data_IF_773991327744
#
_entry.id   IF_773991327744
#
_cell.length_a   1.000
_cell.length_b   1.000
_cell.length_c   1.000
_cell.angle_alpha   90.00
_cell.angle_beta   90.00
_cell.angle_gamma   90.00
#
_symmetry.space_group_name_H-M   'P 1'
#
loop_
_entity.id
_entity.type
_entity.pdbx_description
1 polymer ?
#
# COMPACT_ATOMS: atom_id res chain seq x y z
N UNK A 1 -13.33 -14.22 29.36
CA UNK A 1 -14.15 -14.47 28.31
C UNK A 1 -14.76 -15.65 28.12
N UNK A 2 -13.96 -17.23 27.87
CA UNK A 2 -14.42 -18.26 27.88
C UNK A 2 -14.21 -18.90 29.22
N UNK A 3 -13.92 -18.97 30.15
CA UNK A 3 -13.26 -19.50 31.10
C UNK A 3 -14.59 -18.48 32.26
N UNK A 4 -14.32 -17.64 31.93
CA UNK A 4 -15.01 -16.69 33.19
C UNK A 4 -16.35 -16.43 32.83
N UNK A 5 -16.39 -15.82 31.35
CA UNK A 5 -18.07 -15.41 30.76
C UNK A 5 -18.91 -16.13 30.08
N UNK A 6 -18.21 -17.21 29.87
CA UNK A 6 -19.10 -18.32 29.09
C UNK A 6 -19.18 -17.84 27.31
N UNK A 7 -18.33 -17.01 26.97
CA UNK A 7 -18.44 -16.42 25.46
C UNK A 7 -17.23 -17.70 24.94
N UNK A 8 -18.01 -17.75 23.67
CA UNK A 8 -17.27 -18.97 22.65
C UNK A 8 -16.47 -17.95 22.03
N UNK A 9 -14.95 -18.40 21.45
CA UNK A 9 -14.17 -17.31 21.00
C UNK A 9 -13.56 -18.23 19.93
N UNK A 10 -13.63 -17.70 18.68
CA UNK A 10 -12.72 -17.92 17.41
C UNK A 10 -11.56 -17.67 17.97
N UNK A 11 -10.82 -17.70 17.32
CA UNK A 11 -9.00 -17.44 17.23
C UNK A 11 -8.74 -17.36 15.31
N UNK A 12 -8.67 -16.03 15.01
CA UNK A 12 -8.30 -16.02 13.81
C UNK A 12 -6.48 -15.34 13.88
N UNK A 13 -5.92 -15.96 12.69
CA UNK A 13 -4.56 -15.97 12.76
C UNK A 13 -4.77 -13.96 12.10
N UNK A 14 -3.30 -13.68 12.98
CA UNK A 14 -3.40 -12.13 12.74
C UNK A 14 -3.41 -11.71 11.69
N UNK A 15 -3.74 -11.07 10.20
CA UNK A 15 -3.30 -10.46 9.28
C UNK A 15 -2.57 -9.62 9.17
N UNK A 16 -1.31 -10.08 9.04
CA UNK A 16 0.05 -9.00 8.20
C UNK A 16 -0.54 -7.84 7.18
N UNK A 17 -0.54 -6.97 7.83
CA UNK A 17 -0.50 -5.11 7.60
C UNK A 17 0.21 -5.08 6.42
N UNK A 18 0.35 -5.99 5.20
CA UNK A 18 0.72 -5.48 3.70
C UNK A 18 -0.03 -3.96 3.23
N UNK A 19 0.90 -3.60 2.21
CA UNK A 19 0.34 -2.25 1.78
C UNK A 19 1.11 -2.07 0.11
N UNK A 20 0.22 -1.37 -0.72
CA UNK A 20 -0.05 -1.76 -2.06
C UNK A 20 0.97 0.00 -2.42
N UNK A 21 1.57 -0.68 -3.48
CA UNK A 21 2.27 1.05 -4.82
C UNK A 21 2.91 0.84 -5.43
N UNK A 22 3.04 1.71 -6.66
CA UNK A 22 3.40 1.22 -7.83
C UNK A 22 4.97 1.31 -7.96
N UNK A 23 5.21 1.04 -9.26
CA UNK A 23 7.05 1.63 -9.61
C UNK A 23 7.67 2.05 -11.49
N UNK A 24 6.27 2.29 -11.88
CA UNK A 24 6.37 2.87 -13.32
C UNK A 24 5.21 4.19 -13.17
N UNK A 25 5.52 5.36 -14.30
CA UNK A 25 4.37 5.87 -14.66
C UNK A 25 3.32 5.43 -15.32
N UNK A 26 1.98 5.53 -15.12
CA UNK A 26 0.69 4.94 -16.27
C UNK A 26 -0.05 5.70 -16.22
N UNK A 27 -0.67 6.33 -17.37
CA UNK A 27 -2.00 6.91 -17.51
C UNK A 27 -2.95 5.86 -17.40
N UNK A 28 -4.19 6.35 -17.15
CA UNK A 28 -5.79 5.81 -17.78
C UNK A 28 -7.17 6.78 -18.00
N UNK A 29 -7.53 6.78 -18.55
CA UNK A 29 -9.14 7.44 -18.62
C UNK A 29 -10.28 6.41 -18.12
N UNK A 30 -11.00 7.16 -17.37
CA UNK A 30 -12.32 6.70 -17.22
C UNK A 30 -13.48 7.08 -17.87
N UNK A 31 -14.71 6.97 -18.40
CA UNK A 31 -16.02 7.69 -18.36
C UNK A 31 -17.24 6.68 -17.85
N UNK A 32 -17.85 7.24 -16.61
CA UNK A 32 -18.52 6.94 -15.82
C UNK A 32 -20.06 7.48 -17.01
N UNK A 33 -20.72 6.67 -17.30
CA UNK A 33 -22.33 7.26 -17.93
C UNK A 33 -23.09 6.08 -18.01
N UNK A 34 -24.15 6.57 -16.96
CA UNK A 34 -25.60 6.11 -16.77
C UNK A 34 -27.15 7.01 -16.94
N UNK A 35 -27.89 5.95 -17.80
CA UNK A 35 -28.90 6.57 -17.93
C UNK A 35 -30.05 5.89 -17.00
N UNK A 36 -30.61 5.83 -16.03
CA UNK A 36 -31.72 5.86 -15.31
C UNK A 36 -32.93 6.87 -16.27
N UNK A 37 -34.08 6.20 -15.61
CA UNK A 37 -35.02 6.65 -16.46
C UNK A 37 -35.44 7.93 -15.67
N UNK A 38 -34.32 9.04 -14.07
CA UNK A 38 -34.59 10.01 -14.10
C UNK A 38 -32.92 10.84 -14.32
N UNK A 39 -32.60 11.21 -13.70
CA UNK A 39 -31.38 11.99 -13.80
C UNK A 39 -30.23 11.49 -13.89
N UNK A 40 -29.49 12.08 -14.90
CA UNK A 40 -28.52 11.24 -15.68
C UNK A 40 -26.97 11.36 -14.57
N UNK A 41 -26.39 10.11 -14.95
CA UNK A 41 -25.04 10.66 -14.43
C UNK A 41 -23.73 10.23 -15.63
N UNK A 42 -22.77 11.54 -16.14
CA UNK A 42 -22.17 11.53 -16.10
C UNK A 42 -20.44 11.93 -15.83
N UNK A 43 -19.62 11.55 -16.00
CA UNK A 43 -18.34 12.35 -15.75
C UNK A 43 -17.28 11.35 -16.19
N UNK A 44 -16.04 11.91 -16.62
CA UNK A 44 -14.52 11.36 -17.80
C UNK A 44 -13.82 12.24 -16.72
N UNK A 45 -13.05 11.27 -16.28
CA UNK A 45 -11.41 11.36 -16.05
C UNK A 45 -10.32 11.03 -16.39
N UNK A 46 -9.44 11.75 -16.71
CA UNK A 46 -7.90 11.30 -17.18
C UNK A 46 -6.77 11.50 -16.52
N UNK A 47 -6.02 10.78 -16.10
CA UNK A 47 -5.14 10.79 -14.89
C UNK A 47 -4.00 10.04 -15.32
N UNK A 48 -2.88 10.64 -14.73
CA UNK A 48 -1.44 9.56 -14.47
C UNK A 48 -1.36 9.80 -13.01
N UNK A 49 -0.90 8.59 -12.72
CA UNK A 49 -0.18 7.98 -11.84
C UNK A 49 1.16 7.59 -11.60
N UNK A 50 1.91 7.49 -10.91
CA UNK A 50 3.31 7.83 -10.87
C UNK A 50 4.03 7.74 -8.86
N UNK A 51 4.59 6.64 -9.25
CA UNK A 51 5.23 6.35 -7.62
C UNK A 51 5.74 7.67 -6.98
N UNK A 52 5.50 7.94 -5.62
CA UNK A 52 5.85 8.82 -4.72
C UNK A 52 7.17 8.55 -3.95
N UNK A 53 8.11 9.80 -4.03
CA UNK A 53 9.17 9.64 -2.38
C UNK A 53 9.20 11.31 -1.94
N UNK A 54 9.60 11.42 -0.84
CA UNK A 54 9.67 12.90 -0.27
C UNK A 54 11.19 13.83 -1.38
N UNK A 55 9.99 14.79 -1.65
CA UNK A 55 11.46 15.46 -2.86
C UNK A 55 11.46 15.40 -3.73
N UNK A 56 10.42 14.36 -4.56
CA UNK A 56 10.78 13.89 -6.23
C UNK A 56 9.99 15.17 -6.85
N UNK A 57 10.86 15.70 -8.02
CA UNK A 57 10.32 16.82 -8.90
C UNK A 57 9.33 16.04 -9.34
N UNK A 58 8.29 17.25 -9.86
CA UNK A 58 7.15 16.79 -10.66
C UNK A 58 7.71 16.98 -11.88
N UNK A 59 7.64 16.34 -13.02
CA UNK A 59 8.03 16.04 -14.70
C UNK A 59 7.29 17.25 -15.21
N UNK A 60 7.07 18.41 -16.31
CA UNK A 60 6.19 19.31 -17.12
C UNK A 60 5.77 18.25 -18.42
N UNK A 61 6.42 17.58 -18.21
CA UNK A 61 6.11 16.49 -19.74
C UNK A 61 6.13 15.20 -19.35
N UNK A 62 5.45 14.65 -19.44
CA UNK A 62 4.87 12.83 -19.26
C UNK A 62 5.33 12.27 -20.98
N UNK A 63 5.44 11.20 -21.39
CA UNK A 63 5.49 11.07 -22.58
C UNK A 63 4.63 9.06 -22.27
N UNK A 64 4.08 9.07 -23.18
CA UNK A 64 2.92 7.48 -23.38
C UNK A 64 2.51 7.22 -24.38
N UNK A 65 3.09 6.21 -25.02
CA UNK A 65 3.18 5.74 -26.46
C UNK A 65 3.68 6.58 -27.93
N UNK A 66 4.01 7.52 -27.27
CA UNK A 66 4.91 8.65 -28.38
C UNK A 66 4.03 9.93 -28.32
N UNK A 67 2.90 9.92 -27.46
CA UNK A 67 2.35 11.15 -27.32
C UNK A 67 2.81 11.93 -25.76
N UNK A 68 2.86 13.28 -26.03
CA UNK A 68 3.44 13.70 -25.07
C UNK A 68 2.13 14.89 -24.62
N UNK A 69 2.05 14.75 -23.07
CA UNK A 69 1.16 15.52 -22.11
C UNK A 69 2.06 16.56 -21.47
N UNK A 70 1.68 17.57 -21.63
CA UNK A 70 1.96 19.01 -20.91
C UNK A 70 1.45 19.34 -19.63
N UNK A 71 1.88 19.03 -18.58
CA UNK A 71 1.34 18.79 -17.42
C UNK A 71 1.64 20.26 -16.35
N UNK A 72 0.75 20.96 -16.29
CA UNK A 72 1.05 22.39 -15.28
C UNK A 72 0.34 22.09 -13.90
N UNK A 73 1.15 22.17 -13.16
CA UNK A 73 0.88 21.81 -11.79
C UNK A 73 -0.12 23.35 -11.17
N UNK A 74 -1.20 23.58 -11.03
CA UNK A 74 -1.93 24.80 -10.94
C UNK A 74 -2.21 24.53 -9.09
N UNK A 75 -2.45 22.97 -8.73
CA UNK A 75 -2.81 22.79 -7.59
C UNK A 75 -2.37 21.82 -6.98
N UNK A 76 -1.18 21.37 -5.58
CA UNK A 76 -0.69 20.62 -5.44
C UNK A 76 -0.89 20.13 -3.45
N UNK A 77 -2.23 18.73 -3.61
CA UNK A 77 -2.34 18.34 -2.57
C UNK A 77 -1.44 17.31 -1.83
N UNK A 78 -0.78 17.34 -1.03
CA UNK A 78 0.26 16.16 -0.54
C UNK A 78 -1.17 16.21 0.99
N UNK A 79 -0.89 15.08 0.57
CA UNK A 79 -1.91 14.37 1.83
C UNK A 79 -1.58 13.18 2.85
N UNK A 80 -1.56 13.34 4.09
CA UNK A 80 -0.77 12.05 4.90
C UNK A 80 -1.89 11.02 4.97
N UNK A 81 -1.46 10.23 4.63
CA UNK A 81 -2.58 8.33 4.71
C UNK A 81 -2.74 7.55 6.25
N UNK A 82 -4.18 7.81 6.81
CA UNK A 82 -3.98 7.33 8.38
C UNK A 82 -3.65 6.07 8.08
N UNK A 83 -3.15 5.20 7.23
CA UNK A 83 -2.41 3.83 7.27
C UNK A 83 -1.16 4.14 6.77
N UNK A 84 -0.38 5.31 6.61
CA UNK A 84 1.06 5.74 6.85
C UNK A 84 1.09 5.96 5.22
N UNK A 85 2.18 6.68 5.23
CA UNK A 85 2.86 6.81 3.79
C UNK A 85 1.90 8.07 3.07
N UNK A 86 1.92 9.00 1.86
CA UNK A 86 1.18 9.82 1.21
C UNK A 86 0.68 9.23 0.08
N UNK A 87 -0.03 10.30 -0.39
CA UNK A 87 -1.01 10.95 -1.36
C UNK A 87 -1.03 12.32 -1.91
N UNK A 88 -0.45 12.11 -2.90
CA UNK A 88 0.03 13.51 -3.85
C UNK A 88 -1.10 13.52 -4.73
N UNK A 89 -1.88 14.70 -4.59
CA UNK A 89 -2.90 14.55 -5.65
C UNK A 89 -2.55 15.83 -6.28
N UNK A 90 -2.40 16.29 -7.63
CA UNK A 90 -2.32 17.38 -8.10
C UNK A 90 -3.66 17.63 -9.58
N UNK A 91 -3.88 18.70 -9.46
CA UNK A 91 -4.66 19.38 -10.71
C UNK A 91 -3.77 20.16 -11.96
N UNK A 92 -4.26 19.65 -12.81
CA UNK A 92 -3.38 20.20 -13.98
C UNK A 92 -4.45 20.33 -15.04
N UNK A 93 -5.72 20.21 -15.08
CA UNK A 93 -6.95 20.70 -15.71
C UNK A 93 -6.69 21.89 -16.29
N UNK A 94 -6.84 22.08 -17.58
CA UNK A 94 -6.57 23.89 -17.96
C UNK A 94 -8.09 23.84 -19.34
N UNK A 95 -8.43 24.59 -19.65
CA UNK A 95 -9.55 25.20 -20.37
C UNK A 95 -11.04 24.48 -19.74
N UNK A 96 -11.19 24.46 -18.68
CA UNK A 96 -12.18 24.39 -17.98
C UNK A 96 -13.07 22.68 -18.36
N UNK A 97 -12.02 21.87 -18.61
CA UNK A 97 -12.61 20.67 -19.09
C UNK A 97 -13.78 19.76 -17.85
N UNK A 98 -12.80 20.19 -16.53
CA UNK A 98 -13.86 19.73 -15.93
C UNK A 98 -13.61 20.80 -14.68
N UNK A 99 -14.60 21.30 -13.99
CA UNK A 99 -15.00 22.27 -13.04
C UNK A 99 -14.51 21.70 -11.47
N UNK A 100 -13.89 22.86 -11.12
CA UNK A 100 -12.98 22.55 -9.93
C UNK A 100 -13.98 22.40 -8.83
N UNK A 101 -14.77 22.27 -8.41
CA UNK A 101 -16.02 21.87 -7.44
C UNK A 101 -16.36 19.97 -8.06
N UNK A 102 -15.85 19.45 -8.70
CA UNK A 102 -15.62 18.41 -8.62
C UNK A 102 -14.80 17.53 -7.89
N UNK A 103 -13.23 18.38 -8.19
CA UNK A 103 -11.92 17.79 -7.37
C UNK A 103 -12.40 17.11 -6.40
N UNK A 104 -12.84 17.79 -5.58
CA UNK A 104 -13.16 16.56 -4.48
C UNK A 104 -13.77 15.38 -4.49
N UNK A 105 -14.62 15.41 -5.44
CA UNK A 105 -15.39 14.22 -5.59
C UNK A 105 -14.29 13.17 -6.06
N UNK A 106 -13.47 13.48 -7.06
CA UNK A 106 -12.43 12.52 -7.65
C UNK A 106 -11.57 12.04 -6.75
N UNK A 107 -10.88 12.95 -6.05
CA UNK A 107 -9.85 12.99 -4.88
C UNK A 107 -10.61 11.75 -3.79
N UNK A 108 -11.95 11.99 -3.33
CA UNK A 108 -12.37 10.82 -2.71
C UNK A 108 -12.63 9.62 -3.32
N UNK A 109 -12.74 9.75 -4.69
CA UNK A 109 -13.02 8.12 -5.15
C UNK A 109 -11.38 7.58 -5.51
N UNK A 110 -10.61 8.08 -5.56
CA UNK A 110 -9.19 7.68 -5.34
C UNK A 110 -8.84 7.56 -3.83
N UNK A 111 -8.77 8.47 -2.83
CA UNK A 111 -8.85 7.57 -1.63
C UNK A 111 -9.66 6.50 -1.19
N UNK A 112 -10.98 6.24 -1.52
CA UNK A 112 -11.53 5.13 -1.37
C UNK A 112 -11.33 4.01 -1.98
N UNK A 113 -10.82 3.85 -3.40
CA UNK A 113 -9.51 2.59 -3.90
C UNK A 113 -8.43 2.36 -3.23
N UNK A 114 -7.67 3.43 -2.62
CA UNK A 114 -6.64 3.28 -2.23
C UNK A 114 -6.70 2.67 -1.16
N UNK A 115 -7.87 2.73 -0.07
CA UNK A 115 -8.11 2.19 1.07
C UNK A 115 -8.62 0.78 0.60
N UNK A 116 -9.42 0.13 -0.66
CA UNK A 116 -9.85 -1.08 -0.60
C UNK A 116 -8.42 -1.73 -1.21
N UNK A 117 -7.58 -0.99 -1.69
CA UNK A 117 -6.65 -1.87 -2.05
C UNK A 117 -6.35 -2.04 -3.34
N UNK A 118 -6.05 -1.80 -4.21
CA UNK A 118 -6.33 -2.12 -6.22
C UNK A 118 -5.78 -3.45 -6.43
N UNK A 119 -5.14 -4.22 -5.78
CA UNK A 119 -4.69 -5.56 -6.45
C UNK A 119 -4.73 -6.48 -4.89
N UNK A 120 -4.55 -6.60 -3.93
CA UNK A 120 -5.09 -7.25 -2.92
C UNK A 120 -5.84 -7.21 -1.80
N UNK A 121 -6.44 -6.12 -1.70
CA UNK A 121 -7.46 -5.62 -0.60
C UNK A 121 -6.56 -4.69 0.30
N UNK A 122 -5.18 -4.44 -0.07
CA UNK A 122 -4.44 -3.80 1.25
C UNK A 122 -4.16 -2.15 0.59
N UNK A 123 -3.90 -1.18 1.76
CA UNK A 123 -4.47 -0.17 1.43
C UNK A 123 -3.15 0.37 0.70
N UNK A 124 -3.21 0.72 -0.41
CA UNK A 124 -1.68 1.69 -1.12
C UNK A 124 -1.56 2.83 -0.43
N UNK A 125 -0.35 3.01 -1.32
CA UNK A 125 0.53 4.20 -0.15
C UNK A 125 1.83 5.13 -1.45
N UNK A 126 2.29 6.06 -1.43
CA UNK A 126 3.58 7.05 -2.02
C UNK A 126 3.09 6.78 -3.55
N UNK A 127 2.13 7.25 -3.46
CA UNK A 127 1.48 7.83 -5.37
C UNK A 127 1.05 9.16 -5.48
N UNK A 128 1.75 10.06 -6.54
CA UNK A 128 1.24 11.09 -6.72
C UNK A 128 0.33 10.65 -7.87
N UNK A 129 -0.77 11.12 -7.89
CA UNK A 129 -2.06 11.21 -8.79
C UNK A 129 -2.24 12.49 -9.18
N UNK A 130 -2.31 13.02 -10.86
CA UNK A 130 -2.21 13.79 -12.07
C UNK A 130 -2.99 14.06 -12.76
N UNK A 131 -4.27 14.68 -11.99
CA UNK A 131 -5.47 14.79 -13.54
C UNK A 131 -5.20 15.81 -13.91
N UNK A 132 -5.60 15.48 -15.39
CA UNK A 132 -5.05 16.43 -16.37
C UNK A 132 -5.95 17.13 -17.66
N UNK A 133 -6.90 16.11 -17.44
CA UNK A 133 -7.78 16.21 -18.64
C UNK A 133 -9.39 15.67 -18.43
N UNK A 134 -10.50 15.82 -18.77
CA UNK A 134 -11.57 14.71 -18.82
C UNK A 134 -13.05 15.26 -19.87
N UNK A 135 -14.30 14.95 -19.11
CA UNK A 135 -15.34 15.74 -19.78
C UNK A 135 -16.68 15.93 -18.75
N UNK A 136 -17.40 16.75 -18.47
CA UNK A 136 -18.62 17.10 -17.92
C UNK A 136 -19.45 17.50 -18.78
N UNK A 137 -21.12 16.74 -18.45
CA UNK A 137 -22.01 17.50 -19.03
C UNK A 137 -22.96 18.12 -18.46
N UNK A 138 -23.53 19.41 -18.38
CA UNK A 138 -24.01 20.24 -17.98
C UNK A 138 -24.90 20.11 -17.39
N UNK A 139 -25.73 18.88 -17.82
CA UNK A 139 -26.82 18.39 -17.04
C UNK A 139 -26.92 16.96 -16.24
N UNK A 140 -26.00 16.13 -16.59
CA UNK A 140 -26.17 15.00 -15.80
C UNK A 140 -24.54 14.69 -15.19
N UNK A 141 -23.70 15.70 -14.81
CA UNK A 141 -22.71 15.77 -14.20
C UNK A 141 -22.83 16.01 -12.73
N UNK A 142 -22.36 15.24 -12.04
CA UNK A 142 -22.55 15.27 -10.74
C UNK A 142 -21.39 14.23 -9.79
N UNK A 143 -21.41 14.61 -8.40
CA UNK A 143 -20.16 14.15 -7.77
C UNK A 143 -19.74 12.88 -7.91
N UNK A 144 -20.99 11.90 -7.77
CA UNK A 144 -20.98 10.58 -7.54
C UNK A 144 -20.56 10.05 -8.99
N UNK A 145 -20.45 10.65 -9.71
CA UNK A 145 -19.88 10.37 -11.67
C UNK A 145 -18.49 10.59 -11.32
N UNK A 146 -18.22 11.53 -11.17
CA UNK A 146 -16.70 12.13 -11.02
C UNK A 146 -16.05 11.35 -10.43
N UNK A 147 -16.47 10.92 -8.57
CA UNK A 147 -16.14 9.93 -7.73
C UNK A 147 -15.88 8.35 -8.63
N UNK A 148 -16.67 8.15 -8.99
CA UNK A 148 -16.80 6.89 -9.88
C UNK A 148 -15.76 6.79 -10.74
N UNK A 149 -15.59 8.10 -11.68
CA UNK A 149 -14.53 8.25 -12.93
C UNK A 149 -13.26 8.30 -12.26
N UNK A 150 -12.85 8.79 -11.29
CA UNK A 150 -11.80 8.78 -10.29
C UNK A 150 -11.01 7.86 -10.14
N UNK A 151 -11.92 7.10 -9.20
CA UNK A 151 -11.69 5.62 -8.88
C UNK A 151 -11.41 4.82 -9.54
N UNK A 152 -11.94 4.38 -11.06
CA UNK A 152 -11.98 3.51 -11.74
C UNK A 152 -11.06 3.60 -12.55
N UNK A 153 -10.60 4.98 -12.67
CA UNK A 153 -9.22 5.60 -13.92
C UNK A 153 -7.97 5.25 -12.72
N UNK A 154 -8.16 5.38 -11.38
CA UNK A 154 -6.84 5.29 -10.29
C UNK A 154 -6.93 3.51 -10.92
N UNK A 155 -7.83 3.12 -10.45
CA UNK A 155 -7.27 1.47 -10.33
C UNK A 155 -7.17 1.01 -12.13
N UNK A 156 -7.45 1.19 -13.06
CA UNK A 156 -6.55 1.05 -14.14
C UNK A 156 -5.55 1.60 -14.21
N UNK A 157 -5.54 2.62 -13.77
CA UNK A 157 -3.81 3.13 -14.52
C UNK A 157 -2.48 2.48 -13.25
N UNK A 158 -3.30 2.31 -11.74
CA UNK A 158 -2.51 1.56 -10.96
C UNK A 158 -2.10 0.12 -11.52
N UNK A 159 -3.01 -0.73 -11.82
CA UNK A 159 -2.80 -1.71 -12.18
C UNK A 159 -1.45 -1.97 -13.97
N UNK A 160 -1.97 -0.76 -14.36
CA UNK A 160 -0.45 -0.82 -15.44
C UNK A 160 0.55 -0.19 -15.12
N UNK A 161 0.45 0.78 -13.49
CA UNK A 161 1.78 0.75 -13.50
C UNK A 161 2.79 0.34 -12.86
N UNK A 162 2.87 -1.05 -12.54
CA UNK A 162 3.75 -1.81 -12.01
C UNK A 162 3.43 -2.25 -10.58
N UNK A 163 2.26 -2.79 -10.30
CA UNK A 163 2.19 -2.52 -8.49
C UNK A 163 2.78 -3.50 -8.02
N UNK A 164 3.16 -3.21 -6.82
CA UNK A 164 4.19 -4.04 -5.96
C UNK A 164 3.37 -3.32 -4.48
N UNK A 165 3.53 -4.85 -3.75
CA UNK A 165 3.36 -5.60 -2.06
C UNK A 165 4.45 -4.91 -1.72
N UNK A 166 4.17 -4.27 -0.49
CA UNK A 166 4.97 -3.85 0.82
C UNK A 166 4.46 -5.07 1.98
N UNK A 167 5.89 -5.37 2.88
CA UNK A 167 5.77 -5.89 4.09
C UNK A 167 6.33 -5.27 4.88
N UNK A 168 6.13 -5.01 6.19
CA UNK A 168 6.39 -4.67 7.29
C UNK A 168 7.45 -5.22 8.00
N UNK A 169 8.57 -4.89 7.92
CA UNK A 169 9.77 -4.66 8.85
C UNK A 169 9.91 -4.33 9.98
N UNK A 170 10.31 -5.04 10.93
CA UNK A 170 10.74 -4.85 11.96
C UNK A 170 12.17 -5.09 12.52
N UNK A 171 12.29 -3.79 13.32
CA UNK A 171 13.53 -3.77 13.74
C UNK A 171 13.47 -4.89 15.56
N UNK A 172 14.31 -6.37 15.64
CA UNK A 172 14.51 -7.18 16.46
C UNK A 172 15.33 -6.94 17.05
N UNK A 173 15.72 -7.20 18.21
CA UNK A 173 16.60 -7.54 18.92
C UNK A 173 16.38 -8.30 20.32
N UNK A 174 17.35 -9.32 19.48
CA UNK A 174 17.82 -10.58 20.58
C UNK A 174 18.25 -10.37 21.19
N UNK A 175 17.90 -11.04 22.76
CA UNK A 175 19.41 -11.16 23.71
C UNK A 175 19.52 -12.86 24.09
N UNK A 176 20.93 -12.89 23.63
CA UNK A 176 20.61 -14.75 23.90
C UNK A 176 22.10 -15.16 24.66
N UNK A 177 22.23 -16.19 25.29
CA UNK A 177 23.52 -16.35 26.29
C UNK A 177 24.84 -17.02 24.64
N UNK A 178 25.98 -16.76 25.20
CA UNK A 178 26.95 -17.15 23.59
C UNK A 178 26.55 -18.56 22.97
N UNK A 179 26.88 -19.03 24.00
CA UNK A 179 26.42 -20.64 23.52
C UNK A 179 25.39 -20.89 22.78
N UNK A 180 24.04 -20.21 22.64
CA UNK A 180 23.33 -20.47 21.66
C UNK A 180 23.08 -19.13 20.10
N UNK A 181 24.29 -18.55 20.54
CA UNK A 181 24.25 -17.41 19.33
C UNK A 181 23.77 -18.18 18.18
N UNK A 182 24.84 -18.85 17.39
CA UNK A 182 24.87 -19.52 16.43
C UNK A 182 23.62 -19.92 15.87
N UNK A 183 23.11 -20.77 16.94
CA UNK A 183 21.68 -21.27 16.42
C UNK A 183 20.71 -20.77 16.08
N UNK A 184 20.58 -19.25 17.17
CA UNK A 184 19.63 -18.08 16.86
C UNK A 184 19.55 -17.53 15.50
N UNK A 185 21.32 -17.38 15.15
CA UNK A 185 21.50 -16.49 14.16
C UNK A 185 20.94 -17.43 12.68
N UNK A 186 21.48 -18.35 13.06
CA UNK A 186 20.54 -19.79 11.88
C UNK A 186 18.98 -19.73 11.73
N UNK A 187 18.23 -19.22 12.86
CA UNK A 187 16.95 -19.52 12.64
C UNK A 187 16.56 -18.35 12.17
N UNK A 188 16.98 -17.08 12.57
CA UNK A 188 16.73 -15.51 11.85
C UNK A 188 17.19 -15.78 10.19
N UNK A 189 18.31 -15.86 10.03
CA UNK A 189 18.26 -16.05 8.86
C UNK A 189 17.65 -17.14 7.74
N UNK A 190 17.10 -18.05 7.91
CA UNK A 190 15.63 -18.86 7.34
C UNK A 190 14.64 -18.25 7.81
N UNK A 191 14.31 -17.03 8.75
CA UNK A 191 13.38 -16.33 8.51
C UNK A 191 13.20 -14.88 7.70
N UNK A 192 14.44 -14.93 6.73
CA UNK A 192 14.37 -13.74 5.45
C UNK A 192 14.95 -12.42 6.97
N UNK A 193 15.46 -12.55 7.77
CA UNK A 193 16.36 -11.59 8.22
C UNK A 193 17.60 -10.76 7.93
N UNK A 194 17.62 -9.90 8.20
CA UNK A 194 19.08 -9.31 7.63
C UNK A 194 19.60 -8.69 9.23
N UNK A 195 20.87 -9.23 9.27
CA UNK A 195 21.77 -9.09 10.82
C UNK A 195 22.38 -7.53 10.03
N UNK A 196 22.26 -6.84 11.18
CA UNK A 196 22.60 -5.45 11.20
C UNK A 196 23.93 -5.44 12.07
N UNK A 197 23.84 -6.08 13.32
CA UNK A 197 25.06 -6.14 13.86
C UNK A 197 24.63 -6.90 15.51
N UNK A 198 25.91 -6.87 15.93
CA UNK A 198 26.03 -7.82 17.59
C UNK A 198 26.93 -6.94 18.53
N UNK A 199 26.45 -6.51 19.64
CA UNK A 199 26.99 -6.02 20.63
C UNK A 199 26.95 -7.23 22.11
N UNK A 200 28.10 -7.61 22.59
CA UNK A 200 28.12 -8.08 23.91
C UNK A 200 28.00 -7.80 25.14
N UNK A 201 26.63 -7.85 25.71
CA UNK A 201 26.52 -6.92 27.04
C UNK A 201 26.10 -8.05 28.17
N UNK A 202 26.92 -7.70 29.34
CA UNK A 202 27.07 -8.52 30.78
C UNK A 202 26.57 -9.87 30.16
N UNK A 203 27.70 -10.30 29.73
CA UNK A 203 27.28 -12.15 29.36
C UNK A 203 26.19 -12.56 28.57
N UNK A 204 25.37 -11.39 27.93
CA UNK A 204 23.99 -11.84 26.77
C UNK A 204 24.77 -11.19 25.39
N UNK A 205 24.24 -11.61 24.52
CA UNK A 205 24.86 -11.08 23.13
C UNK A 205 23.47 -10.45 22.39
N UNK A 206 23.56 -9.39 22.13
CA UNK A 206 22.22 -8.89 21.18
C UNK A 206 22.87 -8.86 19.80
N UNK A 207 21.77 -9.45 19.71
CA UNK A 207 21.61 -9.54 17.70
C UNK A 207 20.51 -8.55 17.46
N UNK A 208 21.15 -7.92 16.56
CA UNK A 208 20.17 -6.62 15.75
C UNK A 208 20.07 -7.26 14.41
N UNK A 209 18.60 -7.48 14.15
CA UNK A 209 18.29 -7.97 12.52
C UNK A 209 17.03 -7.33 12.07
N UNK A 210 16.91 -7.28 10.89
CA UNK A 210 15.67 -6.65 10.45
C UNK A 210 14.73 -7.61 9.62
N UNK A 211 13.49 -7.64 10.28
CA UNK A 211 13.04 -9.32 10.19
C UNK A 211 11.34 -8.90 9.73
N UNK A 212 10.85 -9.51 8.20
CA UNK A 212 9.37 -9.08 8.19
C UNK A 212 8.82 -9.55 9.11
N UNK A 213 7.34 -9.15 9.48
CA UNK A 213 6.84 -9.28 10.24
C UNK A 213 6.36 -10.76 9.98
N UNK A 214 5.67 -11.19 8.86
CA UNK A 214 4.91 -12.84 8.53
C UNK A 214 6.10 -13.40 9.33
N UNK A 215 6.97 -13.54 9.07
CA UNK A 215 8.26 -14.30 9.50
C UNK A 215 8.07 -14.58 11.38
N UNK A 216 8.05 -13.95 12.02
CA UNK A 216 7.60 -13.41 13.00
C UNK A 216 6.75 -14.40 13.96
N UNK A 217 5.53 -14.53 13.26
CA UNK A 217 4.15 -15.63 14.04
C UNK A 217 4.46 -16.30 14.89
N UNK A 218 5.68 -17.05 15.46
CA UNK A 218 5.96 -18.05 15.75
C UNK A 218 7.08 -17.95 16.31
N UNK A 219 8.17 -17.03 16.14
CA UNK A 219 9.58 -16.77 16.78
C UNK A 219 9.52 -16.98 18.25
N UNK A 220 8.65 -16.54 19.07
CA UNK A 220 8.73 -16.54 20.37
C UNK A 220 8.88 -18.42 20.91
N UNK A 221 8.36 -19.04 20.34
CA UNK A 221 8.24 -20.21 20.69
C UNK A 221 9.62 -21.00 19.96
N UNK A 222 9.76 -20.65 18.99
CA UNK A 222 11.44 -21.08 17.90
C UNK A 222 11.95 -21.10 19.02
N UNK A 223 12.07 -19.26 19.57
CA UNK A 223 13.72 -19.27 20.08
C UNK A 223 13.45 -19.91 21.61
N UNK A 224 12.16 -19.53 22.27
CA UNK A 224 12.52 -20.61 23.50
C UNK A 224 13.28 -21.98 23.33
N UNK A 225 12.01 -22.35 22.59
CA UNK A 225 12.87 -23.74 22.12
C UNK A 225 14.37 -23.77 22.42
N UNK A 226 15.18 -23.36 21.07
CA UNK A 226 16.50 -23.12 21.24
C UNK A 226 17.48 -22.68 21.53
N UNK A 227 16.81 -21.97 23.04
CA UNK A 227 18.10 -21.25 23.94
C UNK A 227 17.26 -22.23 25.40
N UNK A 228 16.32 -23.25 25.82
CA UNK A 228 15.57 -23.60 26.73
C UNK A 228 15.18 -22.64 27.56
N UNK A 229 14.46 -21.37 26.94
CA UNK A 229 14.04 -20.42 27.16
C UNK A 229 14.89 -19.18 27.93
N UNK A 230 16.16 -19.40 28.16
CA UNK A 230 17.13 -18.45 28.22
C UNK A 230 17.02 -17.10 27.28
N UNK A 231 16.81 -16.85 26.24
CA UNK A 231 16.36 -15.97 25.19
C UNK A 231 15.31 -14.66 25.51
N UNK A 232 15.47 -14.08 25.10
CA UNK A 232 14.10 -13.03 25.00
C UNK A 232 14.44 -12.17 23.52
N UNK A 233 13.61 -11.11 23.22
CA UNK A 233 13.74 -10.61 21.90
C UNK A 233 12.28 -9.29 22.26
N UNK A 234 12.79 -8.07 21.25
CA UNK A 234 11.84 -7.29 21.35
C UNK A 234 11.51 -6.52 20.49
N UNK A 235 10.51 -6.31 19.47
CA UNK A 235 10.88 -5.75 18.17
C UNK A 235 9.48 -4.38 18.36
N UNK A 236 10.47 -3.74 17.04
CA UNK A 236 9.71 -2.33 16.45
C UNK A 236 9.96 -2.41 15.29
N UNK A 237 8.14 -1.60 14.83
CA UNK A 237 7.92 -1.30 13.19
C UNK A 237 9.35 -0.07 12.72
N UNK A 238 10.02 -0.77 11.79
CA UNK A 238 10.81 0.03 11.07
C UNK A 238 10.42 0.76 10.24
N UNK A 239 9.90 -0.07 8.84
CA UNK A 239 9.40 0.81 7.58
C UNK A 239 8.88 -0.11 6.70
N UNK A 240 8.28 -0.62 5.64
CA UNK A 240 7.77 -0.97 4.81
C UNK A 240 8.70 -1.55 3.57
N UNK A 241 8.67 -2.73 2.74
CA UNK A 241 9.90 -2.73 1.88
C UNK A 241 8.95 -3.90 0.99
N UNK A 242 9.70 -4.04 -0.39
CA UNK A 242 8.98 -4.28 -1.30
C UNK A 242 9.22 -5.74 -1.12
N UNK A 243 8.09 -6.28 -0.51
CA UNK A 243 7.88 -8.18 -0.80
C UNK A 243 9.10 -8.80 -2.25
N UNK A 244 9.52 -9.69 -1.76
CA UNK A 244 9.84 -10.44 -3.02
C UNK A 244 8.99 -10.96 -3.88
N UNK A 245 10.03 -11.13 -5.41
CA UNK A 245 8.94 -11.47 -6.17
C UNK A 245 7.80 -13.22 -6.31
N UNK A 246 8.55 -14.30 -5.17
CA UNK A 246 7.61 -15.26 -5.32
C UNK A 246 6.66 -15.29 -3.92
N UNK A 247 7.02 -14.05 -3.14
CA UNK A 247 6.06 -14.01 -1.73
C UNK A 247 4.51 -13.08 -2.86
N UNK A 248 5.07 -12.41 -3.30
CA UNK A 248 3.99 -11.60 -4.53
C UNK A 248 2.81 -12.04 -5.12
N UNK A 249 3.66 -13.60 -5.71
CA UNK A 249 2.89 -14.07 -6.44
C UNK A 249 1.64 -15.51 -5.81
N UNK A 250 2.32 -15.58 -4.32
CA UNK A 250 1.68 -16.21 -3.81
C UNK A 250 0.50 -15.61 -3.06
N UNK A 251 0.61 -14.23 -2.48
CA UNK A 251 -0.30 -13.22 -2.39
C UNK A 251 -1.46 -12.82 -2.95
N UNK A 252 -1.33 -12.80 -4.07
CA UNK A 252 -2.20 -12.53 -5.78
C UNK A 252 -2.89 -13.57 -5.67
N UNK A 253 -2.61 -15.01 -5.40
CA UNK A 253 -2.95 -15.89 -5.85
C UNK A 253 -4.29 -16.27 -4.33
N UNK A 254 -3.83 -16.04 -3.35
CA UNK A 254 -4.52 -16.22 -2.43
C UNK A 254 -5.85 -15.18 -2.23
N UNK A 255 -5.17 -14.29 -2.55
CA UNK A 255 -6.46 -13.19 -2.93
C UNK A 255 -7.44 -13.49 -3.76
N UNK A 256 -6.85 -14.13 -5.11
CA UNK A 256 -7.35 -14.38 -6.34
C UNK A 256 -8.41 -15.88 -5.68
N UNK A 257 -8.25 -16.72 -5.17
CA UNK A 257 -9.03 -17.54 -4.12
C UNK A 257 -10.11 -17.15 -3.29
N UNK A 258 -9.82 -16.21 -2.45
CA UNK A 258 -10.26 -15.62 -1.61
C UNK A 258 -11.91 -14.69 -2.68
N UNK A 259 -11.44 -13.91 -3.17
CA UNK A 259 -12.27 -13.50 -4.05
C UNK A 259 -13.39 -14.44 -5.02
N UNK A 260 -13.00 -15.41 -5.38
CA UNK A 260 -13.88 -16.73 -5.89
C UNK A 260 -15.06 -17.28 -4.92
N UNK A 261 -14.64 -17.70 -3.20
CA UNK A 261 -15.17 -17.82 -2.52
C UNK A 261 -16.10 -17.07 -1.80
N UNK A 262 -16.39 -16.18 -2.02
CA UNK A 262 -16.92 -15.08 -1.82
C UNK A 262 -18.03 -14.88 -2.84
#
# INVERSE_FOLDING_TARGET
>A
LENNDKIEIDFLEPKIPYRETITKQSRADYRHKKQSGGAGQFGEVHLIVEPYTEGMPMPEIYRFNGQEFKIQSRDVQTIDLDWGGKLVFVNSIVGGAIDARFLPAILKGIMGRMEQGPLTGSYARDVRVIVYDGKMHPVDSNEISFMLAGRNAFSTAFKNAGPKILEPIYDVVVSVPSDYMGDVMSDLQGRRAMIMGMESEKGFEKLKARVPLKEMSSYSTSLSSLTGGRASFTMKFSEYELVPSDVQDKLLKEYEAEEKEE
#
